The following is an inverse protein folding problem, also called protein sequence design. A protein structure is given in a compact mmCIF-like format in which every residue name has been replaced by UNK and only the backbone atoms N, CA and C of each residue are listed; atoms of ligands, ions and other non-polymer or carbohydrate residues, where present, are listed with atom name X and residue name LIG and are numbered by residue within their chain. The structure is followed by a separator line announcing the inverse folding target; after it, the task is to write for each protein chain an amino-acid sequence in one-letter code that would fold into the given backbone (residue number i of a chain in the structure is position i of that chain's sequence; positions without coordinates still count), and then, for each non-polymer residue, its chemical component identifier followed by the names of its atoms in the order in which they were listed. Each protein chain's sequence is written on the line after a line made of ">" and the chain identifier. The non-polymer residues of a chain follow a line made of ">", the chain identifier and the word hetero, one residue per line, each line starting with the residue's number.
data_IF_779203225202
#
_entry.id   IF_779203225202
#
_cell.length_a   1.000
_cell.length_b   1.000
_cell.length_c   1.000
_cell.angle_alpha   90.00
_cell.angle_beta   90.00
_cell.angle_gamma   90.00
#
_symmetry.space_group_name_H-M   'P 1'
#
loop_
_entity.id
_entity.type
_entity.pdbx_description
1 polymer ?
#
# COMPACT_ATOMS: atom_id res chain seq x y z
N UNK A 1 -17.96 -9.82 12.04
CA UNK A 1 -16.41 -9.86 12.37
C UNK A 1 -16.44 -11.88 13.39
N UNK A 2 -15.82 -12.30 12.78
CA UNK A 2 -15.47 -13.94 13.40
C UNK A 2 -14.44 -13.78 14.70
N UNK A 3 -14.73 -14.45 15.51
CA UNK A 3 -14.24 -14.77 16.50
C UNK A 3 -13.80 -15.73 17.14
N UNK A 4 -13.59 -16.65 15.98
CA UNK A 4 -12.79 -18.03 16.33
C UNK A 4 -13.90 -18.98 16.19
N UNK A 5 -15.19 -18.67 16.13
CA UNK A 5 -16.12 -19.97 16.78
C UNK A 5 -17.48 -19.56 15.96
N UNK A 6 -17.66 -18.28 16.26
CA UNK A 6 -18.97 -17.38 15.23
C UNK A 6 -18.66 -16.29 14.83
N UNK A 7 -19.56 -16.33 13.27
CA UNK A 7 -19.58 -14.65 12.84
C UNK A 7 -20.26 -14.46 13.15
N UNK A 8 -20.50 -12.97 13.11
CA UNK A 8 -21.07 -11.39 13.74
C UNK A 8 -21.09 -10.74 12.97
N UNK A 9 -22.56 -9.97 12.22
CA UNK A 9 -22.48 -9.28 11.53
C UNK A 9 -22.94 -8.02 12.07
N UNK A 10 -22.13 -6.77 12.23
CA UNK A 10 -22.50 -5.61 12.38
C UNK A 10 -23.32 -4.49 11.23
N UNK A 11 -24.35 -4.36 11.60
CA UNK A 11 -25.12 -3.74 10.56
C UNK A 11 -24.95 -2.43 10.24
N UNK A 12 -24.94 -1.58 11.73
CA UNK A 12 -24.81 -0.33 11.78
C UNK A 12 -23.98 0.28 12.99
N UNK A 13 -23.89 1.81 12.74
CA UNK A 13 -22.77 2.23 13.96
C UNK A 13 -22.78 1.94 15.38
N UNK A 14 -23.92 1.32 16.06
CA UNK A 14 -24.70 0.79 17.48
C UNK A 14 -24.02 -0.55 17.69
N UNK A 15 -23.10 -0.19 18.18
CA UNK A 15 -22.11 -1.51 18.65
C UNK A 15 -22.43 -1.80 20.11
N UNK A 16 -22.79 -2.82 20.40
CA UNK A 16 -23.12 -3.29 21.75
C UNK A 16 -21.48 -3.31 22.64
N UNK A 17 -21.48 -2.25 23.46
CA UNK A 17 -20.43 -1.88 24.32
C UNK A 17 -20.14 -3.03 25.34
N UNK A 18 -20.96 -3.80 25.54
CA UNK A 18 -21.23 -5.65 26.78
C UNK A 18 -20.04 -6.47 26.02
N UNK A 19 -19.95 -6.16 24.49
CA UNK A 19 -19.21 -7.66 23.88
C UNK A 19 -18.01 -7.36 23.84
N UNK A 20 -17.16 -7.50 24.33
CA UNK A 20 -15.53 -7.30 24.26
C UNK A 20 -15.05 -8.54 23.56
N UNK A 21 -14.71 -7.97 21.84
CA UNK A 21 -14.12 -8.25 21.18
C UNK A 21 -12.81 -8.79 21.14
N UNK A 22 -11.83 -9.54 21.51
CA UNK A 22 -10.22 -9.55 21.99
C UNK A 22 -9.83 -10.25 21.00
N UNK A 23 -9.77 -9.82 19.76
CA UNK A 23 -9.60 -10.68 18.70
C UNK A 23 -7.78 -10.51 18.38
N UNK A 24 -7.16 -9.61 18.77
CA UNK A 24 -5.33 -9.33 19.36
C UNK A 24 -5.09 -8.69 20.05
N UNK A 25 -3.67 -8.31 20.37
CA UNK A 25 -3.12 -7.27 21.14
C UNK A 25 -3.18 -5.92 20.46
N UNK A 26 -3.65 -5.94 18.98
CA UNK A 26 -3.58 -4.41 18.93
C UNK A 26 -4.94 -4.02 18.73
N UNK A 27 -5.16 -3.12 17.87
CA UNK A 27 -6.31 -2.21 17.61
C UNK A 27 -6.35 -3.34 16.10
N UNK A 28 -7.76 -2.93 15.85
CA UNK A 28 -8.52 -3.33 14.30
C UNK A 28 -8.55 -2.00 13.10
N UNK A 29 -8.37 -2.30 11.75
CA UNK A 29 -8.50 -1.03 11.29
C UNK A 29 -9.43 -1.09 9.78
N UNK A 30 -10.13 -0.59 9.03
CA UNK A 30 -11.36 -1.18 8.54
C UNK A 30 -11.34 0.18 7.66
N UNK A 31 -11.51 -0.14 6.50
CA UNK A 31 -12.04 0.67 4.80
C UNK A 31 -13.74 1.01 5.49
N UNK A 32 -13.79 2.41 5.43
CA UNK A 32 -14.99 2.74 5.14
C UNK A 32 -15.91 2.11 4.15
N UNK A 33 -17.31 1.85 3.97
CA UNK A 33 -18.28 1.23 2.97
C UNK A 33 -17.60 2.21 2.07
N UNK A 34 -17.43 1.45 0.87
CA UNK A 34 -17.19 1.94 -0.53
C UNK A 34 -19.02 2.16 -1.30
N UNK A 35 -19.33 0.96 -0.63
CA UNK A 35 -20.95 1.36 -1.40
C UNK A 35 -21.79 2.33 -1.07
N UNK A 36 -21.47 2.58 0.21
CA UNK A 36 -22.09 3.85 1.14
C UNK A 36 -21.73 5.21 0.53
N UNK A 37 -20.50 4.66 -0.07
CA UNK A 37 -19.41 6.18 -0.21
C UNK A 37 -19.09 7.24 0.68
N UNK A 38 -17.99 7.08 1.15
CA UNK A 38 -17.58 7.76 2.46
C UNK A 38 -18.23 9.19 1.81
N UNK A 39 -17.91 9.84 0.87
CA UNK A 39 -18.61 10.92 0.19
C UNK A 39 -20.03 11.22 0.18
N UNK A 40 -20.54 10.13 0.33
CA UNK A 40 -21.88 10.82 1.10
C UNK A 40 -22.58 10.39 2.28
N UNK A 41 -21.32 10.56 3.07
CA UNK A 41 -21.01 10.83 4.53
C UNK A 41 -20.59 12.31 4.80
N UNK A 42 -21.56 12.75 4.15
CA UNK A 42 -21.54 14.57 4.03
C UNK A 42 -19.89 15.41 3.91
N UNK A 43 -19.45 14.69 2.97
CA UNK A 43 -17.69 15.37 2.84
C UNK A 43 -16.54 14.55 3.75
N UNK A 44 -17.43 13.61 4.78
CA UNK A 44 -15.75 13.92 5.62
C UNK A 44 -15.54 12.04 5.11
N UNK A 45 -14.12 12.18 4.37
CA UNK A 45 -13.41 11.00 4.57
C UNK A 45 -12.68 10.56 5.61
N UNK A 46 -13.08 9.24 5.93
CA UNK A 46 -12.23 8.94 7.25
C UNK A 46 -12.11 7.19 7.56
N UNK A 47 -12.11 6.88 8.51
CA UNK A 47 -11.54 5.10 8.85
C UNK A 47 -12.13 4.85 10.11
N UNK A 48 -12.36 3.15 10.02
CA UNK A 48 -12.82 3.22 11.20
C UNK A 48 -12.01 2.08 11.98
N UNK A 49 -11.64 2.69 13.27
CA UNK A 49 -10.75 1.77 14.14
C UNK A 49 -11.60 1.47 15.12
N UNK A 50 -11.48 0.13 15.63
CA UNK A 50 -11.54 -1.06 16.47
C UNK A 50 -10.90 -1.18 17.73
N UNK A 51 -10.66 -0.25 19.05
CA UNK A 51 -9.41 -0.42 20.10
C UNK A 51 -9.78 -1.59 20.89
N UNK A 52 -10.06 -2.72 20.60
CA UNK A 52 -10.90 -3.70 21.67
C UNK A 52 -11.91 -3.82 22.54
N UNK A 53 -12.51 -2.52 22.36
CA UNK A 53 -13.48 -2.26 23.00
C UNK A 53 -14.96 -1.77 22.28
N UNK A 54 -14.59 -0.54 21.33
CA UNK A 54 -15.44 0.45 20.83
C UNK A 54 -15.02 0.41 19.37
N UNK A 55 -15.71 0.94 18.63
CA UNK A 55 -15.64 1.01 16.96
C UNK A 55 -15.59 2.57 16.62
N UNK A 56 -15.15 3.42 16.43
CA UNK A 56 -14.89 4.61 16.11
C UNK A 56 -14.40 4.72 13.95
N UNK A 57 -14.92 6.11 14.18
CA UNK A 57 -15.01 6.60 12.96
C UNK A 57 -14.42 7.75 12.86
N UNK A 58 -13.10 7.99 12.71
CA UNK A 58 -11.99 8.92 12.40
C UNK A 58 -11.78 9.58 11.05
N UNK A 59 -12.46 10.97 11.45
CA UNK A 59 -12.31 11.60 9.85
C UNK A 59 -10.86 12.14 9.79
N UNK A 60 -10.78 12.26 8.58
CA UNK A 60 -9.46 12.57 8.25
C UNK A 60 -9.19 13.92 8.33
N UNK A 61 -8.49 14.94 8.98
CA UNK A 61 -8.47 16.36 8.66
C UNK A 61 -8.17 16.95 7.41
N UNK A 62 -9.15 16.97 6.32
CA UNK A 62 -8.78 17.01 5.04
C UNK A 62 -10.43 17.34 4.76
N UNK A 63 -10.33 18.51 3.39
CA UNK A 63 -11.31 18.92 2.76
C UNK A 63 -11.39 18.49 1.29
N UNK A 64 -12.68 17.81 1.19
CA UNK A 64 -13.14 17.26 -0.12
C UNK A 64 -13.37 18.24 -1.32
N UNK A 65 -12.81 17.88 -2.51
CA UNK A 65 -13.23 19.23 -3.81
C UNK A 65 -14.25 18.51 -4.38
N UNK A 66 -15.36 19.16 -5.14
CA UNK A 66 -16.22 18.54 -6.00
C UNK A 66 -15.58 17.38 -7.02
N UNK A 67 -15.71 16.56 -7.69
CA UNK A 67 -14.61 16.18 -8.46
C UNK A 67 -14.15 15.39 -8.08
N UNK A 68 -13.21 15.10 -6.83
CA UNK A 68 -12.18 14.52 -5.93
C UNK A 68 -12.82 13.23 -4.98
N UNK A 69 -14.11 13.11 -5.22
CA UNK A 69 -14.43 12.29 -3.83
C UNK A 69 -14.30 10.92 -3.91
N UNK A 70 -13.48 10.56 -4.34
CA UNK A 70 -12.84 9.07 -4.69
C UNK A 70 -11.42 9.42 -3.94
N UNK A 71 -10.84 10.56 -3.71
CA UNK A 71 -9.21 11.14 -3.43
C UNK A 71 -8.78 10.54 -2.41
N UNK A 72 -9.37 10.34 -1.31
CA UNK A 72 -9.67 9.64 0.24
C UNK A 72 -10.00 8.05 0.21
N UNK A 73 -10.55 7.64 -0.74
CA UNK A 73 -10.79 6.43 -0.38
C UNK A 73 -9.35 5.52 -0.69
N UNK A 74 -9.51 4.69 0.66
CA UNK A 74 -8.27 3.67 0.99
C UNK A 74 -8.07 2.91 0.42
N UNK A 75 -7.61 3.00 -0.82
CA UNK A 75 -6.85 1.91 -1.65
C UNK A 75 -5.28 0.69 -1.07
N UNK A 76 -5.07 1.11 -0.22
CA UNK A 76 -4.27 -0.09 0.73
C UNK A 76 -4.27 -1.10 1.44
N UNK A 77 -3.59 -1.78 1.74
CA UNK A 77 -3.95 -2.67 3.22
C UNK A 77 -3.23 -1.29 4.17
N UNK A 78 -3.64 -1.62 5.61
CA UNK A 78 -2.86 -1.09 6.65
C UNK A 78 -1.87 -1.34 7.32
N UNK A 79 -0.75 -1.03 7.23
CA UNK A 79 0.69 -0.98 7.59
C UNK A 79 0.63 -0.44 8.86
N UNK A 80 1.29 -1.30 10.43
CA UNK A 80 1.38 -0.76 11.65
C UNK A 80 2.83 -0.53 11.80
N UNK A 81 3.67 0.72 11.74
CA UNK A 81 4.89 0.90 11.58
C UNK A 81 5.58 0.13 13.24
N UNK A 82 6.58 0.07 13.24
CA UNK A 82 7.75 -0.26 14.76
C UNK A 82 7.41 0.87 15.85
N UNK A 83 7.17 1.98 15.26
CA UNK A 83 6.90 2.94 16.01
C UNK A 83 5.61 3.45 16.66
N UNK A 84 4.71 2.48 16.41
CA UNK A 84 3.36 1.85 16.64
C UNK A 84 2.09 2.52 15.62
N UNK A 85 2.87 3.76 15.11
CA UNK A 85 1.88 4.42 14.37
C UNK A 85 0.97 3.67 12.88
N UNK A 86 -0.14 3.62 12.33
CA UNK A 86 -0.85 3.37 11.59
C UNK A 86 -0.87 4.27 9.96
N UNK A 87 -0.36 3.40 9.41
CA UNK A 87 -0.03 3.78 7.82
C UNK A 87 -1.04 3.17 7.00
N UNK A 88 -1.60 4.43 6.13
CA UNK A 88 -2.28 3.54 4.89
C UNK A 88 -2.03 4.44 3.96
N UNK A 89 -2.52 4.15 2.33
CA UNK A 89 -2.47 4.98 1.28
C UNK A 89 -3.89 4.72 0.52
N UNK A 90 -4.40 6.33 0.24
CA UNK A 90 -5.51 6.51 -0.55
C UNK A 90 -5.19 6.77 -1.98
N UNK A 91 -6.34 7.17 -2.53
CA UNK A 91 -5.92 7.44 -3.90
C UNK A 91 -4.93 8.53 -4.32
N UNK A 92 -5.32 9.66 -3.45
CA UNK A 92 -4.54 10.95 -3.48
C UNK A 92 -3.22 11.33 -2.22
N UNK A 93 -3.14 10.54 -1.15
CA UNK A 93 -2.60 10.60 -0.21
C UNK A 93 -1.78 9.65 0.51
N UNK A 94 -0.59 9.39 1.23
CA UNK A 94 -0.35 8.76 2.54
C UNK A 94 -0.84 9.15 4.05
N UNK A 95 -1.54 8.42 4.72
CA UNK A 95 -1.86 8.87 6.02
C UNK A 95 -1.44 7.80 7.06
N UNK A 96 -0.89 8.98 7.87
CA UNK A 96 -0.49 8.09 8.58
C UNK A 96 -1.51 8.77 10.54
N UNK A 97 -1.98 7.55 11.50
CA UNK A 97 -2.02 8.15 12.47
C UNK A 97 -0.90 7.41 13.58
N UNK A 98 -0.86 8.14 15.03
CA UNK A 98 -0.23 7.98 15.66
C UNK A 98 -1.05 7.50 16.98
N UNK A 99 -1.81 7.73 17.09
CA UNK A 99 -2.65 7.00 18.21
C UNK A 99 -3.85 8.58 18.71
N UNK A 100 -3.32 9.57 18.42
CA UNK A 100 -4.19 10.71 18.52
C UNK A 100 -4.08 11.94 17.05
N UNK A 101 -3.19 11.85 16.29
CA UNK A 101 -3.09 13.00 15.54
C UNK A 101 -2.79 12.06 14.02
N UNK A 102 -3.49 13.26 12.97
CA UNK A 102 -2.89 12.37 11.74
C UNK A 102 -2.00 12.87 10.96
N UNK A 103 -0.98 12.40 9.95
CA UNK A 103 -0.23 13.06 9.12
C UNK A 103 -0.55 12.87 8.04
N UNK A 104 -0.98 13.43 6.89
CA UNK A 104 -1.69 13.48 5.66
C UNK A 104 -0.53 14.51 4.82
N UNK A 105 0.59 13.15 4.05
CA UNK A 105 1.24 13.53 3.15
C UNK A 105 0.03 13.34 1.29
N UNK A 106 0.39 14.49 1.08
CA UNK A 106 -0.54 14.82 -0.43
C UNK A 106 -0.35 15.06 -1.22
N UNK A 107 -0.19 15.70 -2.87
CA UNK A 107 -0.08 16.24 -3.94
C UNK A 107 0.57 17.74 -3.28
N UNK A 108 -0.17 18.70 -2.40
CA UNK A 108 0.24 20.05 -1.76
C UNK A 108 1.21 19.80 -1.04
N UNK A 109 1.30 18.59 -0.15
CA UNK A 109 2.62 18.21 0.62
C UNK A 109 3.90 18.36 -0.11
N UNK A 110 3.77 17.30 -1.48
CA UNK A 110 4.81 16.74 -2.00
C UNK A 110 4.79 18.03 -3.15
N UNK A 111 4.38 18.79 -3.25
CA UNK A 111 4.33 19.87 -4.29
C UNK A 111 4.38 19.66 -5.70
N UNK A 112 3.29 18.29 -5.73
CA UNK A 112 2.80 17.98 -7.04
C UNK A 112 2.15 18.75 -7.98
N UNK A 113 1.98 18.00 -9.15
CA UNK A 113 0.59 19.55 -10.05
C UNK A 113 0.87 18.89 -11.09
N UNK A 114 0.18 18.93 -12.33
CA UNK A 114 0.07 18.16 -13.32
C UNK A 114 1.02 17.90 -14.53
N UNK A 115 2.04 18.50 -14.54
CA UNK A 115 3.50 18.79 -15.16
C UNK A 115 4.01 17.64 -14.21
N UNK A 116 4.31 17.53 -13.09
CA UNK A 116 4.59 15.85 -12.25
C UNK A 116 4.03 14.93 -11.75
N UNK A 117 3.05 15.12 -12.41
CA UNK A 117 1.79 14.03 -11.98
C UNK A 117 1.07 13.94 -10.45
N UNK A 118 0.11 13.55 -10.14
CA UNK A 118 -0.59 13.02 -8.99
C UNK A 118 -0.21 11.88 -8.16
N UNK A 119 -0.30 11.87 -6.74
CA UNK A 119 -0.55 10.85 -6.07
C UNK A 119 -1.86 9.94 -6.86
N UNK A 120 -1.07 8.14 -6.88
CA UNK A 120 -1.94 7.46 -7.25
C UNK A 120 -1.84 6.25 -6.27
N UNK A 121 -1.73 5.80 -5.21
CA UNK A 121 -1.29 5.17 -4.50
C UNK A 121 -2.10 3.95 -4.10
N UNK A 122 -1.14 2.86 -4.78
CA UNK A 122 -1.26 1.13 -4.87
C UNK A 122 -0.89 0.27 -3.58
N UNK A 123 0.53 0.98 -3.13
CA UNK A 123 0.75 -0.32 -2.34
C UNK A 123 1.39 0.29 -1.10
N UNK A 124 1.65 0.24 -0.13
CA UNK A 124 2.58 0.51 0.89
C UNK A 124 3.28 -0.40 1.85
N UNK A 125 4.25 -0.50 2.18
CA UNK A 125 5.09 -1.20 3.17
C UNK A 125 6.00 -0.93 4.06
N UNK A 126 6.34 -0.85 5.36
CA UNK A 126 7.31 -0.52 6.11
C UNK A 126 8.35 -1.49 5.50
N UNK A 127 9.57 -1.08 5.40
CA UNK A 127 11.02 -2.15 5.34
C UNK A 127 11.55 -2.35 6.75
N UNK A 128 12.12 -3.10 6.80
CA UNK A 128 13.18 -4.04 8.34
C UNK A 128 13.87 -2.68 8.95
N UNK A 129 14.06 -1.64 8.29
CA UNK A 129 14.94 -0.43 8.79
C UNK A 129 13.74 0.83 9.25
N UNK A 130 12.87 0.45 8.80
CA UNK A 130 11.65 1.64 9.19
C UNK A 130 11.20 2.07 8.11
N UNK A 131 11.95 2.41 6.37
CA UNK A 131 11.54 3.05 5.68
C UNK A 131 9.84 2.96 5.25
N UNK A 132 9.27 3.82 5.21
CA UNK A 132 7.37 3.37 4.31
C UNK A 132 8.06 3.64 2.66
N UNK A 133 7.92 2.56 1.49
CA UNK A 133 7.95 2.26 0.68
C UNK A 133 6.56 2.52 0.31
N UNK A 134 6.22 3.60 -0.74
CA UNK A 134 4.84 3.86 -1.40
C UNK A 134 5.10 3.57 -2.77
N UNK A 135 3.95 2.55 -3.35
CA UNK A 135 4.15 2.84 -4.87
C UNK A 135 2.82 2.96 -5.58
N UNK A 136 2.82 4.39 -6.13
CA UNK A 136 1.61 4.62 -7.32
C UNK A 136 1.35 4.17 -8.77
N UNK A 137 0.63 4.48 -9.30
CA UNK A 137 0.29 4.59 -10.59
C UNK A 137 0.53 5.45 -11.30
N UNK A 138 1.48 5.49 -11.85
CA UNK A 138 2.26 7.42 -12.64
C UNK A 138 3.55 7.30 -12.42
N UNK A 139 3.34 7.76 -10.87
CA UNK A 139 4.93 8.79 -10.40
C UNK A 139 5.75 7.82 -9.44
N UNK A 140 5.45 6.30 -9.79
CA UNK A 140 6.05 5.77 -9.76
C UNK A 140 6.54 4.95 -7.68
N UNK A 141 7.76 5.25 -7.40
CA UNK A 141 7.82 4.42 -5.89
C UNK A 141 8.00 5.90 -5.23
N UNK A 142 7.43 6.00 -4.14
CA UNK A 142 8.14 7.18 -2.78
C UNK A 142 8.72 6.35 -1.91
N UNK A 143 9.59 7.03 -1.34
CA UNK A 143 10.16 6.48 0.05
C UNK A 143 10.37 7.72 0.97
N UNK A 144 9.43 7.19 2.32
CA UNK A 144 9.06 8.25 3.63
C UNK A 144 10.22 7.23 4.73
N UNK A 145 11.08 7.96 5.31
CA UNK A 145 12.10 7.56 6.00
C UNK A 145 11.51 8.32 7.65
N UNK A 146 10.86 8.87 7.75
CA UNK A 146 9.86 9.40 8.85
C UNK A 146 9.94 11.34 9.25
N UNK A 147 10.82 11.55 7.94
CA UNK A 147 11.06 13.05 8.24
C UNK A 147 11.06 13.72 6.94
N UNK A 148 11.26 13.01 5.88
CA UNK A 148 11.01 13.62 4.35
C UNK A 148 10.72 12.38 3.36
N UNK A 149 9.81 12.98 2.27
CA UNK A 149 9.48 11.94 1.09
C UNK A 149 10.58 11.89 -0.07
N UNK A 150 10.87 11.18 -0.64
CA UNK A 150 11.88 11.61 -1.87
C UNK A 150 11.03 10.43 -2.79
N UNK A 151 11.17 10.98 -4.22
CA UNK A 151 10.80 10.18 -5.29
C UNK A 151 11.96 9.11 -5.33
N UNK A 152 11.95 7.79 -5.13
CA UNK A 152 12.48 7.01 -5.66
C UNK A 152 12.74 6.39 -7.08
N UNK A 153 12.03 6.42 -8.16
CA UNK A 153 11.92 6.37 -8.75
C UNK A 153 12.82 7.66 -9.76
N UNK A 154 12.36 8.69 -9.16
CA UNK A 154 13.39 9.76 -10.19
C UNK A 154 14.75 9.33 -9.48
N UNK A 155 15.32 9.48 -8.39
CA UNK A 155 16.71 9.45 -7.64
C UNK A 155 17.28 8.05 -8.39
N UNK A 156 16.30 6.79 -8.62
CA UNK A 156 17.29 5.70 -9.46
C UNK A 156 17.25 6.01 -11.00
N UNK A 157 16.58 7.24 -11.58
CA UNK A 157 16.50 7.37 -13.16
C UNK A 157 15.47 6.19 -13.48
N UNK A 158 14.44 5.44 -13.13
CA UNK A 158 13.64 4.52 -13.95
C UNK A 158 11.85 5.07 -13.81
N UNK A 159 11.89 6.55 -14.56
CA UNK A 159 11.41 6.85 -15.20
C UNK A 159 11.17 6.32 -16.81
N UNK A 160 10.42 6.36 -17.91
CA UNK A 160 10.30 5.72 -18.82
C UNK A 160 10.96 5.86 -19.97
N UNK A 161 11.31 7.58 -19.90
CA UNK A 161 12.18 7.91 -20.89
C UNK A 161 13.58 7.40 -20.97
N UNK A 162 14.00 7.58 -19.15
CA UNK A 162 15.62 7.18 -19.09
C UNK A 162 15.33 5.53 -19.64
N UNK A 163 14.51 4.57 -19.09
CA UNK A 163 14.66 2.90 -19.45
C UNK A 163 14.35 2.28 -20.74
N UNK A 164 14.00 3.61 -21.61
CA UNK A 164 13.12 3.23 -23.35
C UNK A 164 12.99 2.06 -23.01
N UNK A 165 11.28 1.90 -22.11
CA UNK A 165 10.35 0.93 -21.60
C UNK A 165 9.97 0.22 -20.61
N UNK A 166 11.27 -0.07 -20.19
CA UNK A 166 10.98 -0.90 -18.61
C UNK A 166 11.45 0.41 -17.84
N UNK A 167 10.07 0.48 -16.56
CA UNK A 167 9.98 1.56 -15.73
C UNK A 167 9.70 1.51 -14.37
N UNK A 168 9.82 1.90 -13.52
CA UNK A 168 9.06 2.08 -12.40
C UNK A 168 7.97 2.91 -11.44
N UNK A 169 7.69 3.46 -12.81
CA UNK A 169 6.33 4.36 -12.69
C UNK A 169 5.46 3.78 -11.96
N UNK A 170 4.98 2.77 -12.50
CA UNK A 170 3.66 1.97 -12.32
C UNK A 170 3.52 1.10 -11.69
N UNK A 171 3.47 1.40 -10.03
CA UNK A 171 4.28 0.14 -8.83
C UNK A 171 2.77 0.04 -8.40
N UNK A 172 2.34 -1.89 -8.41
CA UNK A 172 1.08 -2.18 -7.56
C UNK A 172 1.57 -3.21 -6.45
N UNK A 173 2.43 -3.38 -6.27
CA UNK A 173 2.95 -4.33 -5.15
C UNK A 173 4.41 -3.89 -4.48
N UNK A 174 4.50 -4.47 -3.66
CA UNK A 174 5.88 -3.66 -2.61
C UNK A 174 6.28 -5.38 -1.60
N UNK A 175 7.40 -5.78 -1.51
CA UNK A 175 7.72 -6.64 -0.65
C UNK A 175 9.44 -6.68 -0.16
N UNK A 176 9.55 -7.00 0.56
CA UNK A 176 11.29 -6.82 1.17
C UNK A 176 11.22 -8.52 1.59
N UNK A 177 12.55 -9.53 1.09
CA UNK A 177 12.36 -10.23 1.27
C UNK A 177 13.64 -10.54 2.70
N UNK A 178 13.97 -12.13 2.90
CA UNK A 178 14.99 -11.98 4.35
C UNK A 178 16.13 -11.92 4.18
N UNK A 179 16.41 -11.18 3.53
CA UNK A 179 18.51 -10.00 3.04
C UNK A 179 17.81 -8.77 2.88
N UNK A 180 16.44 -8.37 3.67
CA UNK A 180 16.38 -6.93 3.36
C UNK A 180 16.29 -6.18 1.79
N UNK A 181 16.33 -6.91 1.06
CA UNK A 181 16.16 -6.47 -0.60
C UNK A 181 14.79 -6.02 -0.69
N UNK A 182 14.25 -4.81 -1.18
CA UNK A 182 12.97 -4.72 -1.18
C UNK A 182 12.67 -4.69 -3.43
N UNK A 183 11.45 -5.29 -3.16
CA UNK A 183 10.47 -5.70 -4.98
C UNK A 183 10.05 -4.80 -5.30
N UNK A 184 9.37 -4.54 -5.90
CA UNK A 184 8.21 -3.74 -6.44
C UNK A 184 7.86 -4.24 -8.16
N UNK A 185 6.27 -5.13 -7.49
CA UNK A 185 6.43 -5.37 -8.86
C UNK A 185 5.19 -4.49 -9.74
N UNK A 186 5.50 -4.39 -11.06
CA UNK A 186 4.79 -3.25 -11.72
C UNK A 186 3.98 -3.64 -12.31
N UNK A 187 3.00 -2.88 -13.47
CA UNK A 187 1.97 -3.48 -14.38
C UNK A 187 2.83 -3.64 -15.63
N UNK A 188 4.02 -3.45 -16.53
CA UNK A 188 4.46 -3.66 -17.49
C UNK A 188 5.37 -3.92 -17.57
N UNK A 189 6.47 -3.81 -16.53
CA UNK A 189 7.47 -4.44 -16.47
C UNK A 189 8.52 -5.17 -15.09
N UNK A 190 7.49 -5.95 -15.34
CA UNK A 190 7.56 -7.35 -14.24
C UNK A 190 7.78 -6.66 -12.75
N UNK A 191 9.04 -7.70 -12.46
CA UNK A 191 9.66 -7.20 -11.01
C UNK A 191 10.84 -6.43 -10.87
N UNK A 192 10.81 -5.34 -10.12
CA UNK A 192 12.32 -4.77 -9.73
C UNK A 192 12.59 -5.33 -8.52
N UNK A 193 14.17 -5.33 -8.47
CA UNK A 193 15.06 -5.50 -7.06
C UNK A 193 15.96 -4.10 -6.95
N UNK A 194 15.58 -3.93 -5.58
CA UNK A 194 16.70 -3.26 -4.81
C UNK A 194 17.24 -3.84 -3.48
N UNK A 195 18.54 -3.53 -3.67
CA UNK A 195 19.39 -4.49 -2.74
C UNK A 195 19.89 -3.69 -1.66
N UNK A 196 19.30 -2.33 -1.85
CA UNK A 196 20.24 -1.08 -0.72
C UNK A 196 21.15 -0.86 -1.59
N UNK A 197 21.97 -0.88 -3.03
CA UNK A 197 22.51 0.07 -3.32
C UNK A 197 22.04 0.15 -4.97
N UNK A 198 21.94 -1.33 -5.83
CA UNK A 198 21.59 -1.11 -7.48
C UNK A 198 20.24 -1.83 -7.36
N UNK A 199 19.47 -1.75 -9.00
CA UNK A 199 18.25 -1.64 -9.29
C UNK A 199 18.83 -2.86 -9.90
N UNK A 200 17.47 -4.08 -10.11
CA UNK A 200 17.42 -5.12 -11.46
C UNK A 200 16.59 -5.57 -11.46
N UNK A 201 16.07 -5.52 -12.89
CA UNK A 201 14.77 -5.61 -13.53
C UNK A 201 14.79 -7.06 -14.12
N UNK A 202 13.64 -7.86 -13.52
CA UNK A 202 13.30 -9.41 -14.07
C UNK A 202 12.13 -9.36 -14.30
N UNK A 203 11.94 -9.80 -16.04
CA UNK A 203 11.45 -10.35 -16.69
C UNK A 203 11.15 -11.37 -17.25
N UNK A 204 10.04 -11.82 -18.71
CA UNK A 204 10.38 -12.97 -19.32
C UNK A 204 11.47 -13.67 -19.41
N UNK A 205 12.40 -13.29 -19.56
CA UNK A 205 13.94 -13.76 -19.58
C UNK A 205 14.45 -14.66 -18.86
N UNK A 206 13.67 -13.96 -17.56
CA UNK A 206 14.11 -14.49 -15.99
C UNK A 206 13.70 -15.44 -15.57
N UNK A 207 12.37 -15.91 -16.13
CA UNK A 207 11.50 -16.78 -16.42
C UNK A 207 10.15 -16.26 -15.89
N UNK A 208 9.96 -14.68 -15.43
CA UNK A 208 8.76 -14.30 -15.39
C UNK A 208 7.74 -13.75 -16.33
N UNK A 209 7.01 -14.85 -17.00
CA UNK A 209 6.18 -14.29 -18.01
C UNK A 209 5.45 -13.53 -17.80
N UNK A 210 4.61 -13.01 -16.57
CA UNK A 210 3.58 -12.13 -16.53
C UNK A 210 4.29 -10.92 -16.07
N UNK A 211 3.92 -9.95 -17.11
CA UNK A 211 4.89 -8.37 -17.14
C UNK A 211 3.69 -7.43 -15.90
N UNK A 212 2.75 -8.34 -15.60
CA UNK A 212 1.98 -7.15 -14.44
C UNK A 212 1.48 -8.11 -12.89
N UNK A 213 2.65 -7.84 -11.78
CA UNK A 213 2.44 -7.80 -10.70
C UNK A 213 1.47 -7.42 -9.77
N UNK A 214 0.33 -8.51 -9.60
CA UNK A 214 -0.60 -7.69 -8.69
C UNK A 214 0.04 -7.67 -7.17
N UNK A 215 0.57 -8.69 -6.99
CA UNK A 215 0.95 -8.56 -5.59
C UNK A 215 2.35 -9.51 -4.92
N UNK A 216 2.95 -8.96 -4.47
CA UNK A 216 4.06 -9.80 -3.56
C UNK A 216 3.46 -9.76 -2.16
N UNK A 217 3.45 -11.37 -2.37
CA UNK A 217 3.35 -12.02 -0.97
C UNK A 217 4.64 -12.64 -0.15
N UNK A 218 4.83 -11.94 1.28
CA UNK A 218 5.61 -12.99 2.10
C UNK A 218 4.99 -13.40 3.20
N UNK A 219 5.18 -15.08 2.91
CA UNK A 219 4.91 -16.31 3.77
C UNK A 219 5.14 -16.36 5.12
N UNK A 220 4.56 -16.91 6.11
CA UNK A 220 5.37 -16.79 7.55
C UNK A 220 6.58 -17.10 7.71
N UNK A 221 7.14 -18.24 6.53
CA UNK A 221 8.74 -18.74 6.07
C UNK A 221 9.08 -18.09 6.07
N UNK A 222 9.44 -16.24 5.67
CA UNK A 222 9.90 -15.46 4.89
C UNK A 222 10.32 -15.59 3.08
N UNK A 223 9.60 -16.50 2.19
CA UNK A 223 9.62 -16.68 1.46
C UNK A 223 8.85 -15.48 0.75
N UNK A 224 9.23 -14.66 -0.58
CA UNK A 224 8.52 -14.28 -1.20
C UNK A 224 7.43 -14.90 -2.69
N UNK A 225 6.38 -15.01 -2.64
CA UNK A 225 5.29 -14.97 -4.03
C UNK A 225 4.91 -13.87 -4.46
N UNK A 226 4.91 -14.19 -5.41
CA UNK A 226 4.47 -13.00 -6.92
C UNK A 226 3.59 -13.31 -7.70
N UNK A 227 2.32 -12.77 -8.05
CA UNK A 227 0.92 -12.95 -8.10
C UNK A 227 0.87 -12.35 -9.37
N UNK A 228 0.80 -12.83 -10.52
CA UNK A 228 1.10 -11.89 -12.15
C UNK A 228 -0.34 -12.41 -12.37
N UNK A 229 -0.67 -11.16 -13.06
CA UNK A 229 -2.51 -11.17 -14.03
C UNK A 229 -2.19 -10.91 -15.59
N UNK A 230 -1.07 -10.74 -16.40
CA UNK A 230 -1.24 -11.11 -17.66
C UNK A 230 0.56 -11.38 -18.09
N UNK A 231 0.54 -12.66 -18.54
CA UNK A 231 -0.97 -14.23 -18.10
C UNK A 231 -0.84 -14.25 -16.51
N UNK A 232 -1.45 -14.86 -16.50
CA UNK A 232 -1.87 -14.99 -14.71
C UNK A 232 -1.32 -16.53 -14.45
N UNK A 233 -0.28 -16.32 -13.30
CA UNK A 233 0.36 -17.13 -12.37
C UNK A 233 0.97 -16.69 -11.46
N UNK A 234 1.88 -17.98 -10.62
CA UNK A 234 1.97 -17.55 -9.23
C UNK A 234 3.85 -17.96 -9.28
N UNK A 235 4.25 -16.78 -9.15
CA UNK A 235 5.83 -17.38 -9.41
C UNK A 235 6.62 -17.04 -8.06
N UNK A 236 7.93 -18.02 -7.81
CA UNK A 236 8.82 -17.78 -6.91
C UNK A 236 9.90 -17.71 -8.03
N UNK A 237 10.84 -16.57 -6.75
CA UNK A 237 12.32 -16.65 -7.05
C UNK A 237 13.15 -17.19 -6.30
N UNK A 238 14.36 -18.12 -7.00
CA UNK A 238 15.25 -18.98 -6.83
C UNK A 238 16.49 -18.72 -6.69
N UNK A 239 16.61 -17.46 -6.14
CA UNK A 239 17.97 -16.69 -6.19
C UNK A 239 18.60 -16.33 -7.22
N UNK A 240 18.14 -16.66 -8.49
CA UNK A 240 18.54 -16.04 -9.75
C UNK A 240 17.54 -16.16 -10.97
N UNK A 241 16.58 -16.74 -11.17
CA UNK A 241 15.44 -16.91 -11.64
C UNK A 241 14.50 -17.11 -11.10
N UNK A 242 13.09 -16.43 -11.97
CA UNK A 242 11.97 -16.71 -11.60
C UNK A 242 11.21 -18.11 -11.76
N UNK A 243 10.35 -18.86 -10.94
CA UNK A 243 9.98 -20.14 -11.70
C UNK A 243 8.26 -20.04 -11.56
N UNK A 244 7.43 -20.20 -12.04
CA UNK A 244 6.46 -20.79 -12.02
C UNK A 244 6.10 -21.92 -11.10
N UNK A 245 5.16 -21.67 -9.89
CA UNK A 245 4.13 -22.52 -9.30
C UNK A 245 3.08 -22.89 -9.30
N UNK A 246 1.82 -22.18 -9.63
CA UNK A 246 0.82 -22.57 -10.77
C UNK A 246 0.19 -21.03 -11.28
#
# INVERSE_FOLDING_TARGET
>A
IYDGQKMSIYKERNYDSTKQWKLSDSDLWFKADETAGYNKLEGNPGVYQYDGTKLSYLTFPVKTKLGQENHYSISTNFVRSKNGAVWFGTYGALIGYNGSDFTIINDSYLGLNDETGHLHIRSIMEDSKGNLWIGNNGIGVLKYDGEKVINFTEQQKLKKEDTKGNSLERVFSIGEDRLGNVWFGTVESGVWRYDGNSMKNFTKKDGLESKHIWKIYKSKKGALWFGGASPSGVYQFNGNSFERKY
#
